data_IF_332141809046
#
_entry.id   IF_332141809046
#
_cell.length_a   1.000
_cell.length_b   1.000
_cell.length_c   1.000
_cell.angle_alpha   90.00
_cell.angle_beta   90.00
_cell.angle_gamma   90.00
#
_symmetry.space_group_name_H-M   'P 1'
#
loop_
_entity.id
_entity.type
_entity.pdbx_description
1 polymer ?
2 non-polymer ?
3 non-polymer ?
4 water ?
#
# COMPACT_ATOMS: atom_id res chain seq x y z
N UNK A 6 12.27 22.45 11.56
CA UNK A 6 12.58 21.09 11.99
C UNK A 6 14.05 20.74 11.79
N UNK A 7 14.58 19.90 12.67
CA UNK A 7 15.96 19.46 12.53
C UNK A 7 16.18 18.78 11.19
N UNK A 8 15.23 17.92 10.79
CA UNK A 8 15.29 17.21 9.52
C UNK A 8 13.99 17.46 8.76
N UNK A 9 13.94 18.51 7.95
CA UNK A 9 12.74 18.75 7.13
C UNK A 9 12.37 17.57 6.26
N UNK A 10 13.35 16.78 5.85
CA UNK A 10 13.14 15.63 4.99
C UNK A 10 13.83 14.44 5.62
N UNK A 11 13.23 13.87 6.69
CA UNK A 11 13.90 12.81 7.45
C UNK A 11 14.13 11.58 6.58
N UNK A 12 15.35 11.06 6.66
CA UNK A 12 15.76 9.96 5.79
C UNK A 12 15.54 8.60 6.44
N UNK A 13 15.18 8.59 7.72
CA UNK A 13 14.82 7.34 8.39
C UNK A 13 13.93 7.70 9.58
N UNK A 14 13.51 6.69 10.32
CA UNK A 14 12.59 6.90 11.42
C UNK A 14 13.27 7.50 12.64
N UNK A 15 14.60 7.41 12.74
CA UNK A 15 15.26 8.05 13.87
C UNK A 15 15.29 9.56 13.68
N UNK A 16 15.47 10.02 12.44
CA UNK A 16 15.36 11.46 12.18
C UNK A 16 13.93 11.95 12.39
N UNK A 17 12.95 11.15 12.00
CA UNK A 17 11.56 11.50 12.30
C UNK A 17 11.33 11.64 13.80
N UNK A 18 11.88 10.71 14.57
CA UNK A 18 11.74 10.78 16.01
C UNK A 18 12.46 11.99 16.58
N UNK A 19 13.62 12.34 16.02
CA UNK A 19 14.35 13.51 16.49
C UNK A 19 13.63 14.79 16.15
N UNK A 20 12.75 14.78 15.14
CA UNK A 20 11.90 15.92 14.87
C UNK A 20 10.76 16.07 15.88
N UNK A 21 10.51 15.04 16.70
CA UNK A 21 9.48 15.10 17.72
C UNK A 21 8.39 14.05 17.56
N UNK A 22 8.42 13.24 16.51
CA UNK A 22 7.39 12.24 16.26
C UNK A 22 7.65 11.03 17.15
N UNK A 23 6.74 10.76 18.06
CA UNK A 23 6.96 9.73 19.08
C UNK A 23 6.01 8.55 18.98
N UNK A 24 5.02 8.57 18.12
CA UNK A 24 4.01 7.52 18.06
C UNK A 24 4.23 6.65 16.84
N UNK A 25 4.13 5.35 17.02
CA UNK A 25 4.33 4.41 15.91
C UNK A 25 3.23 4.57 14.88
N UNK A 26 3.59 4.35 13.61
CA UNK A 26 2.65 4.50 12.53
C UNK A 26 3.38 4.72 11.23
N UNK A 27 2.60 5.10 10.20
CA UNK A 27 3.16 5.37 8.89
C UNK A 27 3.70 6.79 8.84
N UNK A 28 4.93 6.93 8.31
CA UNK A 28 5.56 8.22 8.12
C UNK A 28 6.20 8.23 6.75
N UNK A 29 6.33 9.42 6.17
CA UNK A 29 7.07 9.57 4.94
C UNK A 29 8.51 9.93 5.31
N UNK A 30 9.44 9.10 4.87
CA UNK A 30 10.87 9.41 4.95
C UNK A 30 11.36 9.73 3.53
N UNK A 31 12.56 10.28 3.45
CA UNK A 31 13.10 10.76 2.18
C UNK A 31 14.51 10.22 2.04
N UNK A 32 14.69 9.27 1.13
CA UNK A 32 15.98 8.63 0.97
C UNK A 32 17.03 9.67 0.60
N UNK A 33 18.14 9.65 1.34
CA UNK A 33 19.23 10.62 1.19
C UNK A 33 18.76 12.05 1.45
N UNK A 34 17.71 12.21 2.24
CA UNK A 34 17.17 13.53 2.51
C UNK A 34 16.65 14.23 1.28
N UNK A 35 16.40 13.47 0.21
CA UNK A 35 15.99 14.02 -1.07
C UNK A 35 14.47 14.02 -1.14
N UNK A 36 13.89 15.22 -1.26
CA UNK A 36 12.44 15.35 -1.34
C UNK A 36 11.82 14.48 -2.43
N UNK A 37 12.53 14.30 -3.54
CA UNK A 37 12.04 13.53 -4.68
C UNK A 37 12.08 12.02 -4.45
N UNK A 38 12.61 11.56 -3.33
CA UNK A 38 12.70 10.12 -3.07
C UNK A 38 11.86 9.73 -1.87
N UNK A 39 10.62 10.19 -1.85
CA UNK A 39 9.74 9.93 -0.73
C UNK A 39 9.41 8.45 -0.67
N UNK A 40 9.38 7.92 0.53
CA UNK A 40 9.03 6.51 0.79
C UNK A 40 8.22 6.46 2.08
N UNK A 41 7.05 5.85 2.02
CA UNK A 41 6.19 5.70 3.18
C UNK A 41 6.56 4.42 3.92
N UNK A 42 7.00 4.55 5.17
CA UNK A 42 7.41 3.40 5.97
C UNK A 42 6.64 3.40 7.29
N UNK A 43 6.62 2.24 7.93
CA UNK A 43 6.10 2.13 9.27
C UNK A 43 7.26 2.31 10.24
N UNK A 44 7.15 3.27 11.14
CA UNK A 44 8.12 3.52 12.19
C UNK A 44 7.66 2.86 13.49
N UNK A 45 8.52 2.02 14.05
CA UNK A 45 8.36 1.50 15.41
C UNK A 45 9.06 2.50 16.32
N UNK A 46 8.29 3.32 17.02
CA UNK A 46 8.84 4.38 17.83
C UNK A 46 8.91 4.03 19.30
N UNK A 47 8.61 2.77 19.68
CA UNK A 47 8.57 2.38 21.08
C UNK A 47 9.53 1.27 21.47
N UNK A 48 9.84 0.33 20.58
CA UNK A 48 10.76 -0.74 20.94
C UNK A 48 12.17 -0.19 21.09
N UNK A 49 12.80 -0.48 22.23
CA UNK A 49 14.26 -0.36 22.36
C UNK A 49 14.74 1.00 21.86
N UNK A 50 14.09 2.05 22.37
CA UNK A 50 14.44 3.41 22.06
C UNK A 50 13.76 4.02 20.86
N UNK A 51 13.01 3.24 20.09
CA UNK A 51 12.29 3.79 18.95
C UNK A 51 13.18 4.11 17.77
N UNK A 52 12.61 4.89 16.85
CA UNK A 52 13.34 5.29 15.66
C UNK A 52 13.60 4.20 14.65
N UNK A 53 12.79 3.13 14.66
CA UNK A 53 13.04 1.96 13.83
C UNK A 53 12.18 1.96 12.58
N UNK A 54 12.80 1.79 11.42
CA UNK A 54 12.07 1.46 10.20
C UNK A 54 11.78 -0.02 10.21
N UNK A 55 10.50 -0.40 10.22
CA UNK A 55 10.13 -1.81 10.09
C UNK A 55 10.16 -2.17 8.61
N UNK A 56 10.80 -3.31 8.27
CA UNK A 56 10.84 -3.72 6.87
C UNK A 56 10.29 -5.11 6.63
N UNK A 57 9.96 -5.86 7.69
CA UNK A 57 9.22 -7.09 7.61
C UNK A 57 8.29 -7.17 8.80
N UNK A 58 7.04 -7.58 8.57
CA UNK A 58 6.12 -7.91 9.64
C UNK A 58 5.35 -9.17 9.27
N UNK A 59 5.35 -10.15 10.18
CA UNK A 59 4.51 -11.32 10.14
C UNK A 59 3.63 -11.30 11.39
N UNK A 60 2.33 -11.58 11.22
CA UNK A 60 1.45 -11.56 12.38
C UNK A 60 0.16 -12.36 12.26
N UNK A 61 -0.27 -12.72 11.05
CA UNK A 61 -1.52 -13.44 10.93
C UNK A 61 -1.67 -14.30 9.69
N UNK A 62 -0.65 -14.38 8.85
CA UNK A 62 -0.71 -15.25 7.69
C UNK A 62 -1.54 -14.77 6.51
N UNK A 63 -1.97 -13.51 6.51
CA UNK A 63 -2.86 -13.08 5.43
C UNK A 63 -2.12 -12.77 4.15
N UNK A 64 -0.86 -12.36 4.23
CA UNK A 64 -0.07 -12.04 3.06
C UNK A 64 0.72 -13.26 2.61
N UNK A 65 0.90 -13.38 1.29
CA UNK A 65 1.67 -14.46 0.70
C UNK A 65 3.13 -14.01 0.55
N UNK A 66 4.04 -14.73 1.21
CA UNK A 66 5.46 -14.39 1.11
C UNK A 66 6.20 -15.27 0.15
N UNK A 67 5.49 -16.17 -0.55
CA UNK A 67 6.10 -16.97 -1.62
C UNK A 67 6.03 -16.19 -2.94
N UNK A 68 6.90 -15.18 -3.03
CA UNK A 68 6.87 -14.19 -4.11
C UNK A 68 8.17 -14.24 -4.90
N UNK A 69 8.15 -13.62 -6.08
CA UNK A 69 9.28 -13.75 -7.00
C UNK A 69 10.30 -12.63 -6.79
N UNK A 70 11.35 -12.67 -7.62
CA UNK A 70 12.45 -11.74 -7.49
C UNK A 70 11.96 -10.30 -7.58
N UNK A 71 11.19 -9.99 -8.63
CA UNK A 71 10.74 -8.61 -8.81
C UNK A 71 9.95 -8.12 -7.61
N UNK A 72 9.14 -9.01 -7.01
CA UNK A 72 8.31 -8.61 -5.88
C UNK A 72 9.16 -8.36 -4.64
N UNK A 73 10.18 -9.18 -4.40
CA UNK A 73 11.05 -8.94 -3.26
C UNK A 73 11.93 -7.71 -3.50
N UNK A 74 12.23 -7.40 -4.76
CA UNK A 74 13.00 -6.20 -5.06
C UNK A 74 12.17 -4.94 -4.80
N UNK A 75 10.87 -4.98 -5.13
CA UNK A 75 10.03 -3.79 -5.10
C UNK A 75 9.24 -3.63 -3.80
N UNK A 76 9.04 -4.70 -3.07
CA UNK A 76 8.22 -4.68 -1.87
C UNK A 76 6.78 -5.03 -2.18
N UNK A 77 6.10 -5.57 -1.16
CA UNK A 77 4.69 -5.93 -1.28
C UNK A 77 4.03 -5.91 0.10
N UNK A 78 2.71 -5.77 0.08
CA UNK A 78 1.90 -5.89 1.28
C UNK A 78 1.40 -4.55 1.79
N UNK A 79 0.61 -4.64 2.86
CA UNK A 79 0.11 -3.51 3.62
C UNK A 79 1.13 -3.15 4.71
N UNK A 80 1.73 -1.97 4.61
CA UNK A 80 2.78 -1.59 5.55
C UNK A 80 2.24 -1.38 6.97
N UNK A 81 0.93 -1.33 7.16
CA UNK A 81 0.35 -1.30 8.49
C UNK A 81 0.16 -2.69 9.06
N UNK A 82 0.31 -3.73 8.22
CA UNK A 82 0.04 -5.10 8.62
C UNK A 82 1.20 -5.97 8.16
N UNK A 83 0.91 -7.11 7.52
CA UNK A 83 1.98 -7.94 6.99
C UNK A 83 2.53 -7.38 5.68
N UNK A 84 3.85 -7.26 5.58
CA UNK A 84 4.46 -6.67 4.40
C UNK A 84 5.95 -6.99 4.34
N UNK A 85 6.52 -6.75 3.16
CA UNK A 85 7.95 -6.71 2.93
C UNK A 85 8.27 -5.37 2.27
N UNK A 86 9.22 -4.62 2.82
CA UNK A 86 9.48 -3.26 2.36
C UNK A 86 10.07 -3.21 0.94
N UNK A 87 10.89 -4.21 0.57
CA UNK A 87 11.51 -4.21 -0.71
C UNK A 87 13.02 -4.13 -0.60
N UNK A 88 13.73 -4.92 -1.42
CA UNK A 88 15.18 -4.98 -1.31
C UNK A 88 15.83 -3.74 -1.88
N UNK A 89 15.26 -3.15 -2.92
CA UNK A 89 15.81 -1.89 -3.43
C UNK A 89 15.75 -0.82 -2.36
N UNK A 90 14.62 -0.73 -1.64
CA UNK A 90 14.50 0.21 -0.54
C UNK A 90 15.53 -0.08 0.56
N UNK A 91 15.69 -1.36 0.94
CA UNK A 91 16.63 -1.69 1.99
C UNK A 91 18.04 -1.29 1.61
N UNK A 92 18.45 -1.56 0.38
CA UNK A 92 19.78 -1.14 -0.08
C UNK A 92 19.95 0.37 0.02
N UNK A 93 18.97 1.13 -0.48
CA UNK A 93 19.09 2.58 -0.45
C UNK A 93 19.15 3.13 0.98
N UNK A 94 18.39 2.52 1.89
CA UNK A 94 18.44 2.99 3.28
C UNK A 94 19.80 2.66 3.90
N UNK A 95 20.26 1.41 3.75
CA UNK A 95 21.52 1.06 4.41
C UNK A 95 22.70 1.77 3.76
N UNK A 96 22.55 2.27 2.54
CA UNK A 96 23.60 3.04 1.91
C UNK A 96 23.67 4.48 2.40
N UNK A 97 22.73 4.91 3.25
CA UNK A 97 22.70 6.27 3.76
C UNK A 97 23.56 6.47 5.00
N UNK A 98 24.16 5.42 5.53
CA UNK A 98 24.93 5.54 6.76
C UNK A 98 25.21 4.17 7.35
N UNK A 99 25.44 4.17 8.66
CA UNK A 99 25.81 2.97 9.40
C UNK A 99 24.56 2.54 10.19
N UNK A 100 23.97 1.40 9.79
CA UNK A 100 22.70 0.97 10.34
C UNK A 100 22.85 -0.31 11.13
N UNK A 101 21.94 -0.48 12.09
CA UNK A 101 21.83 -1.69 12.88
C UNK A 101 20.47 -2.34 12.65
N UNK A 102 20.42 -3.65 12.84
CA UNK A 102 19.23 -4.46 12.68
C UNK A 102 18.69 -4.87 14.05
N UNK A 103 17.36 -4.81 14.20
CA UNK A 103 16.68 -5.40 15.35
C UNK A 103 15.61 -6.36 14.85
N UNK A 104 15.51 -7.52 15.49
CA UNK A 104 14.47 -8.49 15.20
C UNK A 104 13.68 -8.69 16.48
N UNK A 105 12.36 -8.49 16.41
CA UNK A 105 11.45 -8.74 17.52
C UNK A 105 10.60 -9.95 17.23
N UNK A 106 10.54 -10.89 18.19
CA UNK A 106 9.82 -12.13 18.03
C UNK A 106 8.83 -12.27 19.19
N UNK A 107 7.63 -12.75 18.89
CA UNK A 107 6.63 -12.99 19.91
C UNK A 107 5.88 -14.27 19.56
N UNK A 108 5.56 -15.08 20.57
CA UNK A 108 4.89 -16.35 20.33
C UNK A 108 4.23 -16.83 21.62
N UNK A 109 2.92 -16.76 21.66
CA UNK A 109 2.14 -17.32 22.77
C UNK A 109 2.59 -16.79 24.12
N UNK A 110 2.74 -15.48 24.23
CA UNK A 110 3.12 -14.87 25.49
C UNK A 110 4.61 -14.80 25.74
N UNK A 111 5.41 -15.48 24.93
CA UNK A 111 6.85 -15.40 25.01
C UNK A 111 7.36 -14.39 24.00
N UNK A 112 8.46 -13.73 24.36
CA UNK A 112 9.10 -12.80 23.44
C UNK A 112 10.60 -13.02 23.46
N UNK A 113 11.26 -12.61 22.37
CA UNK A 113 12.71 -12.62 22.31
C UNK A 113 13.12 -11.59 21.27
N UNK A 114 14.41 -11.27 21.26
CA UNK A 114 14.88 -10.27 20.31
C UNK A 114 16.33 -10.54 19.95
N UNK A 115 16.75 -9.94 18.84
CA UNK A 115 18.15 -9.94 18.45
C UNK A 115 18.48 -8.60 17.86
N UNK A 116 19.68 -8.10 18.17
CA UNK A 116 20.20 -6.87 17.58
C UNK A 116 21.55 -7.17 16.97
N UNK A 117 21.79 -6.63 15.77
CA UNK A 117 23.05 -6.75 15.06
C UNK A 117 23.55 -5.34 14.76
N UNK A 118 24.68 -4.96 15.33
CA UNK A 118 25.07 -3.55 15.30
C UNK A 118 25.65 -3.14 13.94
N UNK A 119 25.84 -4.08 13.02
CA UNK A 119 26.22 -3.77 11.63
C UNK A 119 25.27 -4.52 10.70
N UNK A 120 24.52 -3.77 9.90
CA UNK A 120 23.54 -4.33 8.98
C UNK A 120 23.54 -3.53 7.69
N UNK A 121 23.73 -4.22 6.57
CA UNK A 121 23.64 -3.57 5.27
C UNK A 121 23.18 -4.59 4.24
N UNK A 122 22.56 -4.06 3.18
CA UNK A 122 22.10 -4.83 2.04
C UNK A 122 22.67 -4.17 0.79
N UNK A 123 23.35 -4.97 -0.03
CA UNK A 123 23.91 -4.47 -1.27
C UNK A 123 22.87 -4.25 -2.37
N UNK A 124 23.35 -3.75 -3.50
CA UNK A 124 22.43 -3.35 -4.57
C UNK A 124 22.10 -4.54 -5.46
N UNK A 125 21.29 -4.29 -6.49
CA UNK A 125 20.80 -5.37 -7.32
C UNK A 125 21.94 -6.15 -7.96
N UNK A 126 22.99 -5.44 -8.36
CA UNK A 126 24.12 -6.12 -9.01
C UNK A 126 24.78 -7.12 -8.09
N UNK A 127 24.77 -6.86 -6.78
CA UNK A 127 25.25 -7.84 -5.80
C UNK A 127 24.21 -8.89 -5.44
N UNK A 128 23.07 -8.91 -6.12
CA UNK A 128 21.92 -9.74 -5.70
C UNK A 128 21.60 -9.50 -4.23
N UNK A 129 21.71 -8.22 -3.81
CA UNK A 129 21.27 -7.76 -2.49
C UNK A 129 22.03 -8.48 -1.37
N UNK A 130 23.35 -8.46 -1.47
CA UNK A 130 24.19 -9.20 -0.55
C UNK A 130 24.01 -8.69 0.87
N UNK A 131 23.90 -9.63 1.80
CA UNK A 131 23.61 -9.31 3.19
C UNK A 131 24.89 -9.18 3.99
N UNK A 132 24.99 -8.13 4.81
CA UNK A 132 26.00 -8.04 5.86
C UNK A 132 25.25 -7.91 7.18
N UNK A 133 25.56 -8.80 8.13
CA UNK A 133 24.89 -8.76 9.44
C UNK A 133 25.88 -9.27 10.47
N UNK A 134 26.28 -8.39 11.40
CA UNK A 134 27.36 -8.65 12.34
C UNK A 134 27.09 -7.94 13.67
N UNK A 135 27.78 -8.41 14.72
CA UNK A 135 27.71 -7.78 16.04
C UNK A 135 26.45 -8.08 16.81
N UNK A 136 26.27 -9.36 17.15
CA UNK A 136 25.03 -9.83 17.77
C UNK A 136 24.93 -9.51 19.25
N UNK A 137 23.71 -9.21 19.69
CA UNK A 137 23.32 -9.26 21.09
C UNK A 137 21.86 -9.66 21.14
N UNK A 138 21.42 -10.23 22.29
CA UNK A 138 20.02 -10.46 22.44
C UNK A 138 19.73 -11.77 23.13
N UNK A 139 18.46 -12.16 23.06
CA UNK A 139 17.97 -13.38 23.70
C UNK A 139 17.44 -14.44 22.73
N UNK A 140 17.27 -14.10 21.46
CA UNK A 140 16.73 -15.05 20.50
C UNK A 140 17.75 -16.10 20.08
N UNK A 141 19.02 -15.84 20.31
CA UNK A 141 20.11 -16.63 19.76
C UNK A 141 20.53 -16.12 18.40
N UNK A 142 21.82 -16.25 18.13
CA UNK A 142 22.42 -15.63 16.93
C UNK A 142 22.21 -16.51 15.70
N UNK A 143 21.04 -16.42 15.12
CA UNK A 143 20.69 -17.24 13.95
C UNK A 143 21.02 -16.55 12.63
N UNK A 144 21.25 -15.23 12.64
CA UNK A 144 21.59 -14.56 11.41
C UNK A 144 23.06 -14.77 11.01
N UNK A 145 23.93 -15.09 11.96
CA UNK A 145 25.33 -15.30 11.64
C UNK A 145 25.51 -16.30 10.49
N UNK A 146 24.73 -17.37 10.51
CA UNK A 146 24.76 -18.37 9.44
C UNK A 146 24.55 -17.74 8.05
N UNK A 147 23.77 -16.66 7.98
CA UNK A 147 23.42 -16.05 6.71
C UNK A 147 24.34 -14.90 6.29
N UNK A 148 25.26 -14.47 7.14
CA UNK A 148 26.10 -13.31 6.80
C UNK A 148 26.85 -13.56 5.51
N UNK A 149 26.81 -12.58 4.60
CA UNK A 149 27.51 -12.68 3.35
C UNK A 149 26.73 -13.31 2.20
N UNK A 150 25.55 -13.84 2.45
CA UNK A 150 24.78 -14.47 1.39
C UNK A 150 24.03 -13.42 0.56
N UNK A 151 23.87 -13.70 -0.72
CA UNK A 151 22.93 -12.99 -1.58
C UNK A 151 21.50 -13.49 -1.36
N UNK A 152 20.54 -12.75 -1.87
CA UNK A 152 19.13 -13.09 -1.74
C UNK A 152 18.73 -14.12 -2.80
N UNK A 153 17.76 -14.95 -2.44
CA UNK A 153 17.25 -15.99 -3.32
C UNK A 153 15.72 -15.97 -3.32
N UNK A 154 15.16 -16.13 -4.50
CA UNK A 154 13.74 -16.40 -4.68
C UNK A 154 13.62 -17.63 -5.58
N UNK A 155 12.40 -18.14 -5.72
CA UNK A 155 12.25 -19.39 -6.45
C UNK A 155 12.71 -19.22 -7.89
N UNK A 156 12.58 -18.01 -8.45
CA UNK A 156 12.97 -17.76 -9.83
C UNK A 156 14.34 -17.11 -9.96
N UNK A 157 15.06 -16.91 -8.87
CA UNK A 157 16.47 -16.51 -8.97
C UNK A 157 17.24 -17.13 -7.80
N UNK A 158 17.85 -18.28 -8.06
CA UNK A 158 18.53 -19.08 -7.05
C UNK A 158 19.98 -18.67 -6.97
N UNK A 159 20.36 -18.09 -5.83
CA UNK A 159 21.76 -17.72 -5.58
C UNK A 159 22.31 -18.41 -4.34
N UNK A 160 21.64 -19.46 -3.84
CA UNK A 160 22.04 -20.05 -2.56
C UNK A 160 23.23 -20.97 -2.79
N UNK A 161 23.65 -21.65 -1.73
CA UNK A 161 24.83 -22.50 -1.77
C UNK A 161 24.50 -23.98 -1.90
N UNK A 162 23.25 -24.31 -2.26
CA UNK A 162 22.82 -25.68 -2.46
C UNK A 162 22.64 -25.99 -3.94
N UNK A 163 22.81 -27.26 -4.31
CA UNK A 163 22.52 -27.64 -5.69
C UNK A 163 21.02 -27.64 -5.94
N UNK A 164 20.23 -27.77 -4.87
CA UNK A 164 18.81 -27.59 -4.95
C UNK A 164 18.48 -26.10 -4.87
N UNK A 165 17.20 -25.79 -4.93
CA UNK A 165 16.70 -24.42 -4.89
C UNK A 165 16.00 -24.25 -3.54
N UNK A 166 16.68 -23.60 -2.60
CA UNK A 166 16.13 -23.43 -1.25
C UNK A 166 14.77 -22.76 -1.28
N UNK A 167 14.66 -21.66 -2.02
CA UNK A 167 13.42 -20.90 -2.05
C UNK A 167 12.29 -21.75 -2.60
N UNK A 168 12.55 -22.49 -3.68
CA UNK A 168 11.54 -23.36 -4.26
C UNK A 168 11.17 -24.49 -3.31
N UNK A 169 12.18 -25.12 -2.70
CA UNK A 169 11.93 -26.25 -1.82
C UNK A 169 11.09 -25.85 -0.63
N UNK A 170 11.41 -24.72 -0.02
CA UNK A 170 10.77 -24.29 1.21
C UNK A 170 9.65 -23.30 0.96
N UNK A 171 9.40 -22.95 -0.30
CA UNK A 171 8.34 -22.02 -0.72
C UNK A 171 8.39 -20.74 0.10
N UNK A 172 9.58 -20.13 0.10
CA UNK A 172 9.79 -18.84 0.74
C UNK A 172 10.87 -18.08 0.00
N UNK A 173 11.51 -17.13 0.67
CA UNK A 173 12.58 -16.32 0.10
C UNK A 173 13.43 -15.81 1.25
N UNK A 174 14.73 -15.72 1.03
CA UNK A 174 15.63 -15.23 2.06
C UNK A 174 17.04 -15.17 1.51
N UNK A 175 17.97 -14.67 2.31
CA UNK A 175 19.39 -14.77 2.05
C UNK A 175 19.83 -16.19 2.38
N UNK A 176 19.34 -17.14 1.58
CA UNK A 176 19.52 -18.56 1.88
C UNK A 176 20.98 -18.98 1.66
N UNK A 177 21.39 -19.99 2.41
CA UNK A 177 22.69 -20.66 2.26
C UNK A 177 22.37 -22.10 1.86
N UNK A 178 22.27 -23.01 2.85
CA UNK A 178 21.90 -24.38 2.52
C UNK A 178 21.28 -25.06 3.75
N UNK A 179 20.10 -24.58 4.18
CA UNK A 179 19.41 -23.47 3.61
C UNK A 179 19.25 -22.30 4.59
N UNK A 180 18.82 -22.56 5.82
CA UNK A 180 18.62 -21.43 6.72
C UNK A 180 18.65 -21.84 8.18
N UNK A 181 18.92 -20.83 9.01
CA UNK A 181 18.58 -20.77 10.42
C UNK A 181 17.53 -19.71 10.73
N UNK A 182 17.38 -18.70 9.86
CA UNK A 182 16.33 -17.70 9.94
C UNK A 182 15.48 -17.83 8.70
N UNK A 183 14.17 -17.88 8.85
CA UNK A 183 13.26 -18.06 7.70
C UNK A 183 12.00 -17.24 7.93
N UNK A 184 12.18 -15.93 8.20
CA UNK A 184 11.04 -15.13 8.63
C UNK A 184 10.11 -14.75 7.50
N UNK A 185 10.48 -15.02 6.26
CA UNK A 185 9.56 -14.94 5.12
C UNK A 185 9.08 -16.34 4.69
N UNK A 186 8.93 -17.24 5.66
CA UNK A 186 8.42 -18.58 5.41
C UNK A 186 6.91 -18.63 5.44
N UNK A 187 6.41 -19.87 5.47
CA UNK A 187 4.98 -20.15 5.38
C UNK A 187 4.35 -20.01 6.76
N UNK A 188 3.36 -19.14 6.87
CA UNK A 188 2.80 -18.84 8.18
C UNK A 188 2.10 -20.05 8.77
N UNK A 189 2.36 -20.27 10.05
CA UNK A 189 1.75 -21.37 10.77
C UNK A 189 2.18 -22.76 10.33
N UNK A 190 3.23 -22.90 9.55
CA UNK A 190 3.64 -24.18 9.00
C UNK A 190 4.78 -24.74 9.85
N UNK A 191 4.46 -25.74 10.67
CA UNK A 191 5.44 -26.35 11.57
C UNK A 191 6.24 -27.48 10.91
N UNK A 192 6.00 -27.80 9.64
CA UNK A 192 6.82 -28.80 8.96
C UNK A 192 8.28 -28.31 8.89
N UNK A 193 9.20 -29.28 8.95
CA UNK A 193 10.63 -28.97 9.03
C UNK A 193 11.01 -27.91 8.00
N UNK A 194 11.58 -26.81 8.49
CA UNK A 194 12.20 -25.74 7.72
C UNK A 194 11.19 -24.90 6.94
N UNK A 195 9.89 -25.19 7.04
CA UNK A 195 8.91 -24.51 6.18
C UNK A 195 8.37 -23.21 6.74
N UNK A 196 8.41 -23.03 8.06
CA UNK A 196 7.65 -21.98 8.70
C UNK A 196 8.47 -20.72 8.97
N UNK A 197 7.88 -19.85 9.78
CA UNK A 197 8.51 -18.62 10.23
C UNK A 197 9.49 -19.00 11.32
N UNK A 198 10.70 -19.38 10.95
CA UNK A 198 11.61 -20.04 11.87
C UNK A 198 12.69 -19.06 12.34
N UNK A 199 13.04 -19.15 13.62
CA UNK A 199 14.28 -18.56 14.17
C UNK A 199 14.92 -19.72 14.95
N UNK A 200 15.88 -20.40 14.32
CA UNK A 200 16.23 -21.75 14.77
C UNK A 200 16.70 -21.75 16.23
N UNK A 201 17.53 -20.79 16.62
CA UNK A 201 18.18 -20.86 17.91
C UNK A 201 17.32 -20.29 19.02
N UNK A 202 16.06 -19.96 18.71
CA UNK A 202 15.03 -19.73 19.72
C UNK A 202 14.02 -20.88 19.80
N UNK A 203 13.43 -21.26 18.64
CA UNK A 203 12.37 -22.27 18.63
C UNK A 203 12.54 -23.36 17.59
N UNK A 204 13.68 -23.45 16.94
CA UNK A 204 14.00 -24.59 16.09
C UNK A 204 13.41 -24.50 14.69
N UNK A 205 13.48 -25.64 13.99
CA UNK A 205 13.02 -25.72 12.61
C UNK A 205 11.65 -26.37 12.47
N UNK A 206 10.99 -26.75 13.56
CA UNK A 206 9.66 -27.35 13.50
C UNK A 206 8.65 -26.52 14.26
N UNK A 207 8.88 -25.21 14.37
CA UNK A 207 7.97 -24.32 15.08
C UNK A 207 7.91 -22.99 14.34
N UNK A 208 6.74 -22.67 13.81
CA UNK A 208 6.52 -21.42 13.11
C UNK A 208 6.04 -20.34 14.07
N UNK A 209 6.74 -19.20 14.09
CA UNK A 209 6.57 -18.16 15.11
C UNK A 209 5.39 -17.27 14.72
N UNK A 210 4.60 -16.90 15.74
CA UNK A 210 3.36 -16.18 15.51
C UNK A 210 3.60 -14.76 15.00
N UNK A 211 4.59 -14.06 15.55
CA UNK A 211 4.79 -12.63 15.28
C UNK A 211 6.27 -12.35 15.13
N UNK A 212 6.63 -11.65 14.04
CA UNK A 212 8.03 -11.33 13.82
C UNK A 212 8.10 -9.99 13.10
N UNK A 213 9.03 -9.15 13.53
CA UNK A 213 9.38 -7.92 12.83
C UNK A 213 10.88 -7.83 12.66
N UNK A 214 11.32 -7.37 11.48
CA UNK A 214 12.70 -6.95 11.24
C UNK A 214 12.67 -5.44 11.00
N UNK A 215 13.63 -4.72 11.59
CA UNK A 215 13.61 -3.26 11.56
C UNK A 215 15.04 -2.75 11.64
N UNK A 216 15.24 -1.51 11.20
CA UNK A 216 16.59 -0.97 11.21
C UNK A 216 16.61 0.52 11.53
N UNK A 217 17.76 0.98 12.02
CA UNK A 217 17.98 2.37 12.35
C UNK A 217 19.48 2.61 12.43
N UNK A 218 19.92 3.86 12.46
CA UNK A 218 21.36 4.15 12.58
C UNK A 218 21.94 3.54 13.84
N UNK A 219 23.11 2.89 13.70
CA UNK A 219 23.67 2.18 14.83
C UNK A 219 24.13 3.15 15.91
N UNK A 220 24.53 4.37 15.54
CA UNK A 220 24.97 5.33 16.54
C UNK A 220 23.80 6.00 17.26
N UNK A 221 22.56 5.78 16.80
CA UNK A 221 21.40 6.32 17.50
C UNK A 221 21.31 5.76 18.91
N UNK A 222 21.80 4.53 19.10
CA UNK A 222 21.81 3.92 20.43
C UNK A 222 22.67 4.72 21.41
N UNK A 223 23.68 5.43 20.91
CA UNK A 223 24.60 6.16 21.76
C UNK A 223 24.14 7.57 22.09
N UNK A 224 23.06 8.03 21.48
CA UNK A 224 22.53 9.37 21.70
C UNK A 224 21.84 9.49 23.06
N UNK B 6 -3.06 -18.43 -8.70
CA UNK B 6 -2.74 -19.10 -7.45
C UNK B 6 -1.83 -18.27 -6.54
N UNK B 7 -1.13 -17.26 -7.06
CA UNK B 7 -0.39 -16.39 -6.16
C UNK B 7 -1.33 -15.78 -5.12
N UNK B 8 -2.50 -15.33 -5.57
CA UNK B 8 -3.56 -14.81 -4.70
C UNK B 8 -4.84 -15.59 -4.97
N UNK B 9 -5.05 -16.69 -4.27
CA UNK B 9 -6.31 -17.44 -4.46
C UNK B 9 -7.54 -16.59 -4.25
N UNK B 10 -7.45 -15.58 -3.39
CA UNK B 10 -8.55 -14.68 -3.09
C UNK B 10 -8.06 -13.24 -3.24
N UNK B 11 -7.90 -12.78 -4.49
CA UNK B 11 -7.29 -11.46 -4.72
C UNK B 11 -8.15 -10.37 -4.11
N UNK B 12 -7.49 -9.46 -3.39
CA UNK B 12 -8.19 -8.40 -2.66
C UNK B 12 -8.34 -7.13 -3.49
N UNK B 13 -7.70 -7.06 -4.65
CA UNK B 13 -7.91 -5.93 -5.55
C UNK B 13 -7.55 -6.38 -6.97
N UNK B 14 -7.66 -5.46 -7.92
CA UNK B 14 -7.44 -5.83 -9.31
C UNK B 14 -5.97 -5.99 -9.65
N UNK B 15 -5.06 -5.48 -8.84
CA UNK B 15 -3.65 -5.71 -9.11
C UNK B 15 -3.27 -7.13 -8.75
N UNK B 16 -3.82 -7.65 -7.66
CA UNK B 16 -3.60 -9.07 -7.33
C UNK B 16 -4.21 -9.97 -8.40
N UNK B 17 -5.42 -9.63 -8.88
CA UNK B 17 -5.99 -10.38 -9.99
C UNK B 17 -5.09 -10.35 -11.22
N UNK B 18 -4.52 -9.18 -11.54
CA UNK B 18 -3.60 -9.11 -12.66
C UNK B 18 -2.35 -9.95 -12.41
N UNK B 19 -1.83 -9.92 -11.17
CA UNK B 19 -0.65 -10.71 -10.85
C UNK B 19 -0.94 -12.20 -10.90
N UNK B 20 -2.20 -12.61 -10.78
CA UNK B 20 -2.55 -14.00 -11.01
C UNK B 20 -2.53 -14.38 -12.48
N UNK B 21 -2.50 -13.40 -13.39
CA UNK B 21 -2.47 -13.66 -14.82
C UNK B 21 -3.63 -13.07 -15.58
N UNK B 22 -4.60 -12.46 -14.92
CA UNK B 22 -5.78 -11.91 -15.57
C UNK B 22 -5.41 -10.56 -16.20
N UNK B 23 -5.43 -10.50 -17.52
CA UNK B 23 -4.92 -9.33 -18.22
C UNK B 23 -5.99 -8.55 -18.96
N UNK B 24 -7.23 -9.03 -19.01
CA UNK B 24 -8.27 -8.39 -19.81
C UNK B 24 -9.28 -7.68 -18.91
N UNK B 25 -9.67 -6.49 -19.33
CA UNK B 25 -10.62 -5.70 -18.53
C UNK B 25 -11.98 -6.37 -18.50
N UNK B 26 -12.67 -6.20 -17.38
CA UNK B 26 -13.98 -6.79 -17.21
C UNK B 26 -14.31 -6.95 -15.74
N UNK B 27 -15.38 -7.72 -15.49
CA UNK B 27 -15.81 -7.96 -14.11
C UNK B 27 -15.01 -9.11 -13.50
N UNK B 28 -14.56 -8.91 -12.27
CA UNK B 28 -13.81 -9.91 -11.52
C UNK B 28 -14.35 -9.91 -10.10
N UNK B 29 -14.30 -11.07 -9.46
CA UNK B 29 -14.57 -11.13 -8.04
C UNK B 29 -13.27 -10.93 -7.29
N UNK B 30 -13.22 -9.90 -6.45
CA UNK B 30 -12.14 -9.69 -5.49
C UNK B 30 -12.70 -10.01 -4.11
N UNK B 31 -11.79 -10.09 -3.14
CA UNK B 31 -12.14 -10.55 -1.80
C UNK B 31 -11.52 -9.61 -0.79
N UNK B 32 -12.36 -8.82 -0.12
CA UNK B 32 -11.86 -7.78 0.78
C UNK B 32 -11.05 -8.44 1.89
N UNK B 33 -9.84 -7.92 2.10
CA UNK B 33 -8.88 -8.46 3.05
C UNK B 33 -8.49 -9.89 2.74
N UNK B 34 -8.63 -10.31 1.48
CA UNK B 34 -8.34 -11.68 1.12
C UNK B 34 -9.29 -12.69 1.73
N UNK B 35 -10.41 -12.24 2.26
CA UNK B 35 -11.37 -13.06 2.96
C UNK B 35 -12.39 -13.60 1.97
N UNK B 36 -12.44 -14.92 1.84
CA UNK B 36 -13.41 -15.54 0.93
C UNK B 36 -14.83 -15.10 1.20
N UNK B 37 -15.18 -14.83 2.44
CA UNK B 37 -16.53 -14.45 2.82
C UNK B 37 -16.86 -13.01 2.45
N UNK B 38 -15.89 -12.24 1.98
CA UNK B 38 -16.13 -10.83 1.65
C UNK B 38 -16.00 -10.60 0.15
N UNK B 39 -16.68 -11.42 -0.64
CA UNK B 39 -16.60 -11.32 -2.08
C UNK B 39 -17.24 -10.03 -2.54
N UNK B 40 -16.65 -9.40 -3.53
CA UNK B 40 -17.16 -8.16 -4.13
C UNK B 40 -16.84 -8.22 -5.62
N UNK B 41 -17.85 -8.07 -6.46
CA UNK B 41 -17.67 -8.04 -7.90
C UNK B 41 -17.34 -6.62 -8.34
N UNK B 42 -16.18 -6.43 -8.96
CA UNK B 42 -15.73 -5.12 -9.41
C UNK B 42 -15.35 -5.18 -10.87
N UNK B 43 -15.30 -4.01 -11.50
CA UNK B 43 -14.76 -3.89 -12.84
C UNK B 43 -13.28 -3.53 -12.71
N UNK B 44 -12.43 -4.35 -13.33
CA UNK B 44 -10.99 -4.10 -13.38
C UNK B 44 -10.60 -3.48 -14.72
N UNK B 45 -9.97 -2.31 -14.67
CA UNK B 45 -9.32 -1.70 -15.82
C UNK B 45 -7.90 -2.25 -15.84
N UNK B 46 -7.65 -3.19 -16.76
CA UNK B 46 -6.37 -3.88 -16.82
C UNK B 46 -5.44 -3.32 -17.87
N UNK B 47 -5.80 -2.20 -18.53
CA UNK B 47 -5.01 -1.66 -19.63
C UNK B 47 -4.50 -0.24 -19.43
N UNK B 48 -5.23 0.62 -18.73
CA UNK B 48 -4.75 1.98 -18.49
C UNK B 48 -3.54 1.95 -17.56
N UNK B 49 -2.45 2.61 -17.98
CA UNK B 49 -1.37 2.99 -17.06
C UNK B 49 -0.92 1.79 -16.22
N UNK B 50 -0.68 0.67 -16.90
CA UNK B 50 -0.18 -0.53 -16.27
C UNK B 50 -1.24 -1.46 -15.72
N UNK B 51 -2.50 -1.08 -15.73
CA UNK B 51 -3.55 -1.98 -15.32
C UNK B 51 -3.68 -2.17 -13.82
N UNK B 52 -4.44 -3.20 -13.46
CA UNK B 52 -4.65 -3.52 -12.05
C UNK B 52 -5.53 -2.55 -11.31
N UNK B 53 -6.40 -1.82 -12.00
CA UNK B 53 -7.19 -0.75 -11.40
C UNK B 53 -8.61 -1.22 -11.11
N UNK B 54 -9.05 -1.03 -9.86
CA UNK B 54 -10.47 -1.14 -9.54
C UNK B 54 -11.13 0.15 -9.97
N UNK B 55 -12.08 0.07 -10.88
CA UNK B 55 -12.90 1.24 -11.22
C UNK B 55 -14.01 1.40 -10.17
N UNK B 56 -14.18 2.61 -9.64
CA UNK B 56 -15.27 2.82 -8.68
C UNK B 56 -16.25 3.89 -9.10
N UNK B 57 -15.98 4.60 -10.19
CA UNK B 57 -16.92 5.52 -10.80
C UNK B 57 -16.76 5.44 -12.32
N UNK B 58 -17.87 5.40 -13.04
CA UNK B 58 -17.86 5.54 -14.49
C UNK B 58 -19.04 6.38 -14.92
N UNK B 59 -18.75 7.43 -15.70
CA UNK B 59 -19.73 8.24 -16.41
C UNK B 59 -19.43 8.10 -17.90
N UNK B 60 -20.48 7.86 -18.72
CA UNK B 60 -20.25 7.72 -20.15
C UNK B 60 -21.45 7.98 -21.05
N UNK B 61 -22.67 8.00 -20.50
CA UNK B 61 -23.81 8.26 -21.35
C UNK B 61 -25.03 8.85 -20.67
N UNK B 62 -24.99 9.15 -19.37
CA UNK B 62 -26.13 9.78 -18.72
C UNK B 62 -27.30 8.88 -18.39
N UNK B 63 -27.15 7.57 -18.50
CA UNK B 63 -28.29 6.70 -18.27
C UNK B 63 -28.59 6.49 -16.79
N UNK B 64 -27.59 6.57 -15.94
CA UNK B 64 -27.76 6.37 -14.50
C UNK B 64 -27.98 7.71 -13.82
N UNK B 65 -28.81 7.70 -12.77
CA UNK B 65 -29.07 8.88 -11.96
C UNK B 65 -28.06 8.93 -10.81
N UNK B 66 -27.25 10.00 -10.77
CA UNK B 66 -26.28 10.14 -9.70
C UNK B 66 -26.74 11.08 -8.61
N UNK B 67 -27.97 11.58 -8.70
CA UNK B 67 -28.55 12.39 -7.62
C UNK B 67 -29.24 11.46 -6.62
N UNK B 68 -28.40 10.79 -5.83
CA UNK B 68 -28.82 9.72 -4.93
C UNK B 68 -28.54 10.09 -3.49
N UNK B 69 -29.17 9.36 -2.56
CA UNK B 69 -29.11 9.73 -1.16
C UNK B 69 -27.92 9.06 -0.46
N UNK B 70 -27.83 9.32 0.85
CA UNK B 70 -26.68 8.85 1.62
C UNK B 70 -26.57 7.33 1.57
N UNK B 71 -27.68 6.64 1.81
CA UNK B 71 -27.62 5.19 1.84
C UNK B 71 -27.19 4.62 0.50
N UNK B 72 -27.61 5.25 -0.60
CA UNK B 72 -27.24 4.76 -1.92
C UNK B 72 -25.75 4.96 -2.17
N UNK B 73 -25.20 6.11 -1.79
CA UNK B 73 -23.78 6.34 -1.99
C UNK B 73 -22.95 5.47 -1.06
N UNK B 74 -23.49 5.09 0.09
CA UNK B 74 -22.79 4.18 0.99
C UNK B 74 -22.75 2.77 0.43
N UNK B 75 -23.84 2.33 -0.19
CA UNK B 75 -23.99 0.95 -0.64
C UNK B 75 -23.55 0.73 -2.08
N UNK B 76 -23.52 1.76 -2.88
CA UNK B 76 -23.25 1.61 -4.31
C UNK B 76 -24.51 1.41 -5.12
N UNK B 77 -24.45 1.82 -6.38
CA UNK B 77 -25.57 1.69 -7.30
C UNK B 77 -25.06 1.63 -8.73
N UNK B 78 -25.90 1.09 -9.61
CA UNK B 78 -25.65 1.06 -11.04
C UNK B 78 -25.15 -0.27 -11.56
N UNK B 79 -24.97 -0.29 -12.89
CA UNK B 79 -24.40 -1.43 -13.60
C UNK B 79 -22.87 -1.28 -13.65
N UNK B 80 -22.16 -2.19 -12.98
CA UNK B 80 -20.71 -2.06 -12.91
C UNK B 80 -20.03 -2.22 -14.28
N UNK B 81 -20.73 -2.70 -15.30
CA UNK B 81 -20.20 -2.75 -16.65
C UNK B 81 -20.42 -1.44 -17.39
N UNK B 82 -21.22 -0.53 -16.82
CA UNK B 82 -21.57 0.72 -17.49
C UNK B 82 -21.44 1.86 -16.48
N UNK B 83 -22.46 2.71 -16.35
CA UNK B 83 -22.39 3.79 -15.36
C UNK B 83 -22.73 3.27 -13.97
N UNK B 84 -21.90 3.58 -12.98
CA UNK B 84 -22.11 3.07 -11.63
C UNK B 84 -21.27 3.84 -10.63
N UNK B 85 -21.63 3.67 -9.36
CA UNK B 85 -20.84 4.07 -8.21
C UNK B 85 -20.64 2.84 -7.33
N UNK B 86 -19.39 2.54 -6.97
CA UNK B 86 -19.07 1.29 -6.30
C UNK B 86 -19.61 1.25 -4.87
N UNK B 87 -19.69 2.40 -4.19
CA UNK B 87 -20.13 2.45 -2.81
C UNK B 87 -19.05 2.91 -1.87
N UNK B 88 -19.39 3.78 -0.92
CA UNK B 88 -18.40 4.34 -0.02
C UNK B 88 -17.94 3.32 1.01
N UNK B 89 -18.84 2.44 1.45
CA UNK B 89 -18.42 1.36 2.36
C UNK B 89 -17.35 0.51 1.70
N UNK B 90 -17.58 0.12 0.43
CA UNK B 90 -16.60 -0.63 -0.33
C UNK B 90 -15.28 0.13 -0.48
N UNK B 91 -15.34 1.43 -0.78
CA UNK B 91 -14.11 2.19 -0.94
C UNK B 91 -13.32 2.24 0.35
N UNK B 92 -13.98 2.47 1.48
CA UNK B 92 -13.28 2.47 2.76
C UNK B 92 -12.59 1.13 3.01
N UNK B 93 -13.31 0.04 2.76
CA UNK B 93 -12.75 -1.29 3.03
C UNK B 93 -11.55 -1.59 2.13
N UNK B 94 -11.61 -1.17 0.87
CA UNK B 94 -10.48 -1.39 -0.02
C UNK B 94 -9.28 -0.54 0.42
N UNK B 95 -9.48 0.75 0.65
CA UNK B 95 -8.34 1.61 0.98
C UNK B 95 -7.79 1.29 2.36
N UNK B 96 -8.55 0.58 3.20
CA UNK B 96 -8.04 0.12 4.48
C UNK B 96 -7.18 -1.14 4.34
N UNK B 97 -7.11 -1.73 3.15
CA UNK B 97 -6.32 -2.95 2.94
C UNK B 97 -4.84 -2.68 2.70
N UNK B 98 -4.44 -1.42 2.59
CA UNK B 98 -3.06 -1.10 2.24
C UNK B 98 -2.92 0.34 1.83
N UNK B 99 -1.88 0.61 1.05
CA UNK B 99 -1.54 1.97 0.61
C UNK B 99 -1.95 2.06 -0.87
N UNK B 100 -2.98 2.87 -1.15
CA UNK B 100 -3.57 2.94 -2.47
C UNK B 100 -3.38 4.30 -3.12
N UNK B 101 -3.39 4.30 -4.45
CA UNK B 101 -3.36 5.51 -5.24
C UNK B 101 -4.59 5.59 -6.12
N UNK B 102 -4.95 6.82 -6.48
CA UNK B 102 -6.11 7.14 -7.27
C UNK B 102 -5.68 7.52 -8.68
N UNK B 103 -6.43 7.06 -9.68
CA UNK B 103 -6.29 7.53 -11.05
C UNK B 103 -7.65 7.99 -11.55
N UNK B 104 -7.66 9.14 -12.25
CA UNK B 104 -8.86 9.65 -12.90
C UNK B 104 -8.57 9.73 -14.38
N UNK B 105 -9.41 9.10 -15.18
CA UNK B 105 -9.31 9.16 -16.63
C UNK B 105 -10.48 9.96 -17.19
N UNK B 106 -10.18 10.95 -18.02
CA UNK B 106 -11.17 11.86 -18.59
C UNK B 106 -11.08 11.83 -20.11
N UNK B 107 -12.23 11.85 -20.77
CA UNK B 107 -12.29 11.87 -22.23
C UNK B 107 -13.45 12.75 -22.66
N UNK B 108 -13.23 13.54 -23.70
CA UNK B 108 -14.26 14.48 -24.16
C UNK B 108 -13.96 14.87 -25.61
N UNK B 109 -14.81 14.44 -26.53
CA UNK B 109 -14.72 14.87 -27.92
C UNK B 109 -13.32 14.68 -28.49
N UNK B 110 -12.76 13.50 -28.28
CA UNK B 110 -11.46 13.19 -28.84
C UNK B 110 -10.27 13.66 -28.04
N UNK B 111 -10.48 14.46 -27.00
CA UNK B 111 -9.40 14.87 -26.12
C UNK B 111 -9.42 13.97 -24.89
N UNK B 112 -8.24 13.78 -24.30
CA UNK B 112 -8.13 12.99 -23.07
C UNK B 112 -7.23 13.71 -22.09
N UNK B 113 -7.43 13.41 -20.81
CA UNK B 113 -6.55 13.90 -19.76
C UNK B 113 -6.64 12.92 -18.60
N UNK B 114 -5.72 13.07 -17.65
CA UNK B 114 -5.72 12.16 -16.52
C UNK B 114 -5.11 12.86 -15.32
N UNK B 115 -5.38 12.28 -14.14
CA UNK B 115 -4.74 12.69 -12.90
C UNK B 115 -4.45 11.44 -12.09
N UNK B 116 -3.30 11.42 -11.44
CA UNK B 116 -2.94 10.38 -10.48
C UNK B 116 -2.59 11.02 -9.15
N UNK B 117 -3.08 10.43 -8.06
CA UNK B 117 -2.77 10.87 -6.72
C UNK B 117 -2.18 9.68 -5.98
N UNK B 118 -0.91 9.78 -5.57
CA UNK B 118 -0.21 8.58 -5.09
C UNK B 118 -0.62 8.21 -3.66
N UNK B 119 -1.44 9.05 -3.01
CA UNK B 119 -2.02 8.71 -1.70
C UNK B 119 -3.52 8.95 -1.77
N UNK B 120 -4.30 7.88 -1.59
CA UNK B 120 -5.75 7.96 -1.68
C UNK B 120 -6.36 7.04 -0.63
N UNK B 121 -7.23 7.59 0.20
CA UNK B 121 -7.97 6.77 1.16
C UNK B 121 -9.31 7.41 1.47
N UNK B 122 -10.25 6.57 1.90
CA UNK B 122 -11.58 6.99 2.30
C UNK B 122 -11.84 6.38 3.69
N UNK B 123 -12.24 7.23 4.62
CA UNK B 123 -12.55 6.79 5.97
C UNK B 123 -13.87 6.07 6.09
N UNK B 124 -14.16 5.58 7.29
CA UNK B 124 -15.35 4.76 7.48
C UNK B 124 -16.58 5.64 7.71
N UNK B 125 -17.72 4.99 7.92
CA UNK B 125 -18.97 5.74 8.01
C UNK B 125 -18.93 6.74 9.15
N UNK B 126 -18.27 6.40 10.25
CA UNK B 126 -18.24 7.31 11.38
C UNK B 126 -17.48 8.59 11.06
N UNK B 127 -16.51 8.53 10.16
CA UNK B 127 -15.84 9.73 9.68
C UNK B 127 -16.62 10.44 8.57
N UNK B 128 -17.82 9.97 8.24
CA UNK B 128 -18.55 10.44 7.05
C UNK B 128 -17.69 10.28 5.80
N UNK B 129 -16.95 9.17 5.74
CA UNK B 129 -16.16 8.78 4.58
C UNK B 129 -15.16 9.86 4.18
N UNK B 130 -14.40 10.32 5.17
CA UNK B 130 -13.44 11.40 4.97
C UNK B 130 -12.43 11.04 3.91
N UNK B 131 -12.19 11.99 3.01
CA UNK B 131 -11.31 11.82 1.87
C UNK B 131 -9.89 12.28 2.17
N UNK B 132 -8.91 11.45 1.80
CA UNK B 132 -7.52 11.85 1.73
C UNK B 132 -7.06 11.64 0.29
N UNK B 133 -6.51 12.68 -0.32
CA UNK B 133 -6.05 12.58 -1.70
C UNK B 133 -4.87 13.54 -1.84
N UNK B 134 -3.68 12.97 -2.10
CA UNK B 134 -2.43 13.71 -2.11
C UNK B 134 -1.48 13.15 -3.16
N UNK B 135 -0.44 13.96 -3.51
CA UNK B 135 0.60 13.52 -4.42
C UNK B 135 0.19 13.49 -5.88
N UNK B 136 -0.10 14.68 -6.42
CA UNK B 136 -0.66 14.80 -7.76
C UNK B 136 0.39 14.65 -8.84
N UNK B 137 -0.02 14.03 -9.94
CA UNK B 137 0.67 14.13 -11.23
C UNK B 137 -0.39 14.04 -12.32
N UNK B 138 -0.04 14.53 -13.51
CA UNK B 138 -0.92 14.30 -14.64
C UNK B 138 -1.07 15.54 -15.49
N UNK B 139 -2.10 15.49 -16.36
CA UNK B 139 -2.38 16.55 -17.30
C UNK B 139 -3.74 17.22 -17.10
N UNK B 140 -4.61 16.66 -16.26
CA UNK B 140 -5.94 17.23 -16.08
C UNK B 140 -5.91 18.49 -15.23
N UNK B 141 -4.85 18.72 -14.49
CA UNK B 141 -4.79 19.76 -13.49
C UNK B 141 -5.26 19.23 -12.14
N UNK B 142 -4.65 19.76 -11.08
CA UNK B 142 -4.86 19.22 -9.73
C UNK B 142 -6.12 19.80 -9.11
N UNK B 143 -7.26 19.21 -9.46
CA UNK B 143 -8.55 19.69 -8.98
C UNK B 143 -9.02 18.98 -7.72
N UNK B 144 -8.40 17.85 -7.36
CA UNK B 144 -8.79 17.17 -6.13
C UNK B 144 -8.18 17.79 -4.89
N UNK B 145 -7.06 18.52 -5.03
CA UNK B 145 -6.45 19.13 -3.86
C UNK B 145 -7.45 19.95 -3.05
N UNK B 146 -8.31 20.70 -3.75
CA UNK B 146 -9.35 21.49 -3.11
C UNK B 146 -10.22 20.65 -2.18
N UNK B 147 -10.40 19.36 -2.48
CA UNK B 147 -11.30 18.49 -1.75
C UNK B 147 -10.62 17.69 -0.65
N UNK B 148 -9.29 17.72 -0.55
CA UNK B 148 -8.58 16.87 0.42
C UNK B 148 -9.06 17.17 1.83
N UNK B 149 -9.35 16.11 2.59
CA UNK B 149 -9.79 16.27 3.96
C UNK B 149 -11.28 16.44 4.16
N UNK B 150 -12.06 16.57 3.09
CA UNK B 150 -13.49 16.75 3.25
C UNK B 150 -14.19 15.42 3.47
N UNK B 151 -15.29 15.46 4.22
CA UNK B 151 -16.24 14.36 4.30
C UNK B 151 -17.18 14.37 3.10
N UNK B 152 -17.93 13.29 2.95
CA UNK B 152 -18.87 13.16 1.84
C UNK B 152 -20.19 13.81 2.19
N UNK B 153 -20.87 14.31 1.15
CA UNK B 153 -22.15 14.99 1.28
C UNK B 153 -23.14 14.45 0.25
N UNK B 154 -24.36 14.23 0.69
CA UNK B 154 -25.51 13.97 -0.16
C UNK B 154 -26.59 14.97 0.23
N UNK B 155 -27.65 15.03 -0.55
CA UNK B 155 -28.67 16.05 -0.30
C UNK B 155 -29.29 15.85 1.07
N UNK B 156 -29.34 14.61 1.54
CA UNK B 156 -29.94 14.30 2.84
C UNK B 156 -28.93 14.15 3.95
N UNK B 157 -27.64 14.37 3.68
CA UNK B 157 -26.65 14.44 4.76
C UNK B 157 -25.56 15.43 4.34
N UNK B 158 -25.74 16.68 4.78
CA UNK B 158 -24.86 17.78 4.40
C UNK B 158 -23.72 17.90 5.41
N UNK B 159 -22.50 17.64 4.94
CA UNK B 159 -21.31 17.80 5.78
C UNK B 159 -20.34 18.81 5.17
N UNK B 160 -20.80 19.63 4.21
CA UNK B 160 -19.87 20.48 3.48
C UNK B 160 -19.57 21.72 4.33
N UNK B 161 -18.80 22.63 3.76
CA UNK B 161 -18.35 23.83 4.47
C UNK B 161 -19.15 25.07 4.11
N UNK B 162 -20.29 24.90 3.44
CA UNK B 162 -21.19 26.01 3.10
C UNK B 162 -22.40 26.04 4.02
N UNK B 163 -22.97 27.24 4.22
CA UNK B 163 -24.23 27.31 4.96
C UNK B 163 -25.36 26.75 4.11
N UNK B 164 -25.20 26.77 2.80
CA UNK B 164 -26.12 26.10 1.91
C UNK B 164 -25.78 24.62 1.86
N UNK B 165 -26.55 23.89 1.06
CA UNK B 165 -26.37 22.45 0.90
C UNK B 165 -25.87 22.24 -0.53
N UNK B 166 -24.55 22.00 -0.65
CA UNK B 166 -23.95 21.85 -1.97
C UNK B 166 -24.64 20.76 -2.78
N UNK B 167 -24.82 19.60 -2.17
CA UNK B 167 -25.38 18.46 -2.89
C UNK B 167 -26.78 18.78 -3.38
N UNK B 168 -27.59 19.43 -2.54
CA UNK B 168 -28.94 19.81 -2.94
C UNK B 168 -28.91 20.87 -4.03
N UNK B 169 -28.07 21.89 -3.85
CA UNK B 169 -28.02 22.99 -4.81
C UNK B 169 -27.61 22.49 -6.19
N UNK B 170 -26.63 21.61 -6.25
CA UNK B 170 -26.07 21.16 -7.51
C UNK B 170 -26.65 19.83 -7.96
N UNK B 171 -27.54 19.24 -7.16
CA UNK B 171 -28.19 17.97 -7.46
C UNK B 171 -27.17 16.89 -7.81
N UNK B 172 -26.16 16.77 -6.96
CA UNK B 172 -25.17 15.73 -7.07
C UNK B 172 -24.74 15.25 -5.70
N UNK B 173 -23.56 14.64 -5.62
CA UNK B 173 -22.98 14.18 -4.37
C UNK B 173 -21.47 14.16 -4.53
N UNK B 174 -20.74 14.50 -3.47
CA UNK B 174 -19.29 14.50 -3.54
C UNK B 174 -18.74 14.83 -2.16
N UNK B 175 -17.42 14.77 -2.06
CA UNK B 175 -16.69 15.31 -0.93
C UNK B 175 -16.65 16.83 -1.07
N UNK B 176 -17.82 17.45 -0.97
CA UNK B 176 -17.98 18.86 -1.26
C UNK B 176 -17.34 19.72 -0.17
N UNK B 177 -16.88 20.89 -0.56
CA UNK B 177 -16.37 21.93 0.34
C UNK B 177 -17.33 23.12 0.21
N UNK B 178 -17.03 24.09 -0.65
CA UNK B 178 -17.95 25.20 -0.89
C UNK B 178 -17.71 25.78 -2.29
N UNK B 179 -18.01 25.00 -3.34
CA UNK B 179 -18.51 23.64 -3.23
C UNK B 179 -17.57 22.63 -3.89
N UNK B 180 -17.08 22.90 -5.10
CA UNK B 180 -16.26 21.90 -5.75
C UNK B 180 -15.39 22.49 -6.85
N UNK B 181 -14.29 21.76 -7.12
CA UNK B 181 -13.53 21.79 -8.35
C UNK B 181 -13.66 20.50 -9.15
N UNK B 182 -14.02 19.40 -8.48
CA UNK B 182 -14.31 18.13 -9.10
C UNK B 182 -15.76 17.77 -8.80
N UNK B 183 -16.52 17.39 -9.82
CA UNK B 183 -17.95 17.09 -9.65
C UNK B 183 -18.32 15.94 -10.55
N UNK B 184 -17.58 14.82 -10.44
CA UNK B 184 -17.76 13.74 -11.40
C UNK B 184 -19.01 12.93 -11.15
N UNK B 185 -19.72 13.15 -10.04
CA UNK B 185 -21.06 12.62 -9.83
C UNK B 185 -22.13 13.68 -10.03
N UNK B 186 -21.88 14.61 -10.95
CA UNK B 186 -22.83 15.65 -11.29
C UNK B 186 -23.81 15.21 -12.36
N UNK B 187 -24.54 16.18 -12.90
CA UNK B 187 -25.61 15.93 -13.86
C UNK B 187 -25.03 15.79 -15.26
N UNK B 188 -25.32 14.67 -15.89
CA UNK B 188 -24.70 14.38 -17.19
C UNK B 188 -25.15 15.37 -18.25
N UNK B 189 -24.20 15.84 -19.05
CA UNK B 189 -24.47 16.77 -20.12
C UNK B 189 -24.95 18.14 -19.71
N UNK B 190 -24.85 18.50 -18.44
CA UNK B 190 -25.39 19.76 -17.93
C UNK B 190 -24.25 20.78 -17.86
N UNK B 191 -24.24 21.71 -18.83
CA UNK B 191 -23.20 22.72 -18.89
C UNK B 191 -23.49 23.96 -18.05
N UNK B 192 -24.61 23.99 -17.31
CA UNK B 192 -24.86 25.10 -16.41
C UNK B 192 -23.82 25.13 -15.30
N UNK B 193 -23.54 26.34 -14.81
CA UNK B 193 -22.46 26.55 -13.85
C UNK B 193 -22.53 25.56 -12.72
N UNK B 194 -21.46 24.80 -12.53
CA UNK B 194 -21.21 23.90 -11.41
C UNK B 194 -22.13 22.68 -11.41
N UNK B 195 -22.99 22.51 -12.41
CA UNK B 195 -24.00 21.44 -12.37
C UNK B 195 -23.51 20.13 -12.95
N UNK B 196 -22.55 20.16 -13.87
CA UNK B 196 -22.26 19.02 -14.70
C UNK B 196 -21.12 18.16 -14.18
N UNK B 197 -20.66 17.27 -15.05
CA UNK B 197 -19.52 16.39 -14.78
C UNK B 197 -18.26 17.22 -14.96
N UNK B 198 -17.84 17.93 -13.92
CA UNK B 198 -16.83 18.97 -14.04
C UNK B 198 -15.49 18.48 -13.51
N UNK B 199 -14.42 18.87 -14.20
CA UNK B 199 -13.05 18.82 -13.69
C UNK B 199 -12.48 20.22 -13.96
N UNK B 200 -12.54 21.09 -12.95
CA UNK B 200 -12.45 22.53 -13.24
C UNK B 200 -11.14 22.89 -13.95
N UNK B 201 -10.03 22.33 -13.51
CA UNK B 201 -8.74 22.80 -14.03
C UNK B 201 -8.36 22.14 -15.33
N UNK B 202 -9.27 21.37 -15.92
CA UNK B 202 -9.18 20.93 -17.31
C UNK B 202 -10.19 21.65 -18.20
N UNK B 203 -11.47 21.66 -17.84
CA UNK B 203 -12.51 22.22 -18.69
C UNK B 203 -13.50 23.14 -17.98
N UNK B 204 -13.21 23.54 -16.75
CA UNK B 204 -13.98 24.59 -16.09
C UNK B 204 -15.28 24.13 -15.46
N UNK B 205 -16.08 25.11 -15.06
CA UNK B 205 -17.34 24.85 -14.39
C UNK B 205 -18.56 24.97 -15.30
N UNK B 206 -18.38 25.24 -16.60
CA UNK B 206 -19.49 25.34 -17.53
C UNK B 206 -19.36 24.35 -18.67
N UNK B 207 -18.67 23.22 -18.42
CA UNK B 207 -18.51 22.17 -19.42
C UNK B 207 -18.59 20.82 -18.73
N UNK B 208 -19.61 20.06 -19.08
CA UNK B 208 -19.80 18.72 -18.54
C UNK B 208 -19.06 17.70 -19.42
N UNK B 209 -18.22 16.88 -18.78
CA UNK B 209 -17.31 15.98 -19.48
C UNK B 209 -18.04 14.71 -19.89
N UNK B 210 -17.74 14.25 -21.11
CA UNK B 210 -18.45 13.14 -21.71
C UNK B 210 -18.16 11.82 -21.01
N UNK B 211 -16.93 11.59 -20.61
CA UNK B 211 -16.50 10.29 -20.08
C UNK B 211 -15.53 10.48 -18.93
N UNK B 212 -15.78 9.77 -17.83
CA UNK B 212 -14.91 9.91 -16.67
C UNK B 212 -14.90 8.59 -15.91
N UNK B 213 -13.73 8.18 -15.47
CA UNK B 213 -13.56 7.05 -14.57
C UNK B 213 -12.64 7.45 -13.42
N UNK B 214 -13.01 7.04 -12.20
CA UNK B 214 -12.16 7.09 -11.04
C UNK B 214 -11.83 5.64 -10.67
N UNK B 215 -10.56 5.36 -10.34
CA UNK B 215 -10.13 3.99 -10.11
C UNK B 215 -8.95 3.99 -9.15
N UNK B 216 -8.72 2.84 -8.49
CA UNK B 216 -7.65 2.79 -7.52
C UNK B 216 -6.94 1.44 -7.55
N UNK B 217 -5.72 1.45 -7.02
CA UNK B 217 -4.87 0.27 -6.93
C UNK B 217 -3.76 0.57 -5.94
N UNK B 218 -3.02 -0.44 -5.50
CA UNK B 218 -1.91 -0.20 -4.57
C UNK B 218 -0.89 0.75 -5.16
N UNK B 219 -0.45 1.72 -4.37
CA UNK B 219 0.47 2.72 -4.89
C UNK B 219 1.83 2.11 -5.23
N UNK B 220 2.28 1.09 -4.49
CA UNK B 220 3.57 0.48 -4.78
C UNK B 220 3.52 -0.41 -6.02
N UNK B 221 2.32 -0.68 -6.56
CA UNK B 221 2.23 -1.51 -7.77
C UNK B 221 2.94 -0.84 -8.93
N UNK B 222 2.97 0.50 -8.92
CA UNK B 222 3.68 1.24 -9.95
C UNK B 222 5.18 0.96 -9.94
N UNK B 223 5.73 0.55 -8.80
CA UNK B 223 7.15 0.31 -8.65
C UNK B 223 7.56 -1.10 -9.01
N UNK B 224 6.61 -2.01 -9.21
CA UNK B 224 6.90 -3.39 -9.57
C UNK B 224 7.37 -3.49 -11.02
X LIG C 1 20.74 -23.54 -5.44
X LIG D 1 18.99 -30.44 8.93
X LIG D 1 17.90 -31.08 8.16
X LIG D 1 18.54 -29.15 9.49
X LIG D 1 19.38 -31.32 10.03
X LIG D 1 20.13 -30.20 8.04
X LIG E 1 -23.80 22.92 4.17
X LIG F 1 -17.44 30.69 -8.31
X LIG F 1 -18.84 30.93 -8.66
X LIG F 1 -17.32 30.65 -6.85
X LIG F 1 -16.99 29.39 -8.86
X LIG F 1 -16.61 31.77 -8.85
#
# INVERSE_FOLDING_TARGET
GTGSGLLYPFPKDCSQAMLNGDTTSGLYTIYLNGDKAEALEVFCDMTSDGGGWIVFLRRKNGRENFYQNWKAYAAGFGDRREEFWLGLDNLNKITAQGQYELRVDLRDHGETAFAVYDKFSVGDAKTRYKLKVEGYSGTAGDSMAYHNGRSFSTFDKDTDSAITNCALSHKGAFWYRNCHRVNLMGRYGDNNHHQGVNWFHWKGHEHSIQFAEMKLRPSNFRNLEGRRKRA
GTGSGLLYPFPKDCSQAMLNGDTTSGLYTIYLNGDKAEALEVFCDMTSDGGGWIVFLRRKNGRENFYQNWKAYAAGFGDRREEFWLGLDNLNKITAQGQYELRVDLRDHGETAFAVYDKFSVGDAKTRYKLKVEGYSGTAGDSMAYHNGRSFSTFDKDTDSAITNCALSHKGAFWYRNCHRVNLMGRYGDNNHHQGVNWFHWKGHEHSIQFAEMKLRPSNFRNLEGRRKRA
CA CA
SO4 S O1 O2 O3 O4
CA CA
SO4 S O1 O2 O3 O4
#
